data_IF_563681096077
#
_entry.id   IF_563681096077
#
_cell.length_a   1.000
_cell.length_b   1.000
_cell.length_c   1.000
_cell.angle_alpha   90.00
_cell.angle_beta   90.00
_cell.angle_gamma   90.00
#
_symmetry.space_group_name_H-M   'P 1'
#
loop_
_entity.id
_entity.type
_entity.pdbx_description
1 polymer ?
#
# COMPACT_ATOMS: atom_id res chain seq x y z
N UNK A 1 14.89 32.51 8.03
CA UNK A 1 14.69 31.86 6.76
C UNK A 1 13.95 30.45 7.34
N UNK A 2 14.47 30.17 8.42
CA UNK A 2 13.95 28.21 8.88
C UNK A 2 12.08 28.66 9.28
N UNK A 3 11.68 29.88 9.88
CA UNK A 3 10.58 29.93 10.03
C UNK A 3 10.15 29.77 8.95
N UNK A 4 9.72 30.65 7.93
CA UNK A 4 8.81 30.68 6.73
C UNK A 4 8.61 29.27 5.99
N UNK A 5 9.89 28.34 5.60
CA UNK A 5 9.88 27.38 5.13
C UNK A 5 9.01 26.53 6.29
N UNK A 6 9.46 26.80 7.63
CA UNK A 6 8.16 25.37 8.35
C UNK A 6 6.94 25.50 8.19
N UNK A 7 6.64 26.89 8.27
CA UNK A 7 5.38 27.40 8.04
C UNK A 7 4.46 26.76 6.95
N UNK A 8 5.12 27.16 6.01
CA UNK A 8 4.93 26.90 4.38
C UNK A 8 5.17 25.14 4.00
N UNK A 9 6.03 24.50 4.98
CA UNK A 9 5.62 22.75 4.71
C UNK A 9 4.59 22.44 5.44
N UNK A 10 4.24 23.27 6.72
CA UNK A 10 2.81 22.97 7.54
C UNK A 10 1.51 23.13 6.30
N UNK A 11 1.84 24.37 6.07
CA UNK A 11 0.59 24.81 4.69
C UNK A 11 0.37 23.82 3.67
N UNK A 12 1.29 23.74 2.94
CA UNK A 12 1.49 22.43 1.57
C UNK A 12 1.32 21.23 2.32
N UNK A 13 1.30 20.68 3.40
CA UNK A 13 0.54 19.29 4.05
C UNK A 13 -0.70 19.30 4.23
N UNK A 14 -1.40 20.76 3.97
CA UNK A 14 -2.96 20.50 4.09
C UNK A 14 -3.76 20.75 3.17
N UNK A 15 -2.70 21.71 2.02
CA UNK A 15 -3.37 22.37 1.15
C UNK A 15 -4.50 21.98 -0.02
N UNK A 16 -4.25 21.09 0.07
CA UNK A 16 -5.73 19.64 -0.78
C UNK A 16 -6.92 19.95 0.57
N UNK A 17 -6.95 20.28 1.42
CA UNK A 17 -8.06 19.81 2.44
C UNK A 17 -8.67 21.77 2.84
N UNK A 18 -8.01 22.58 2.23
CA UNK A 18 -8.36 23.81 2.22
C UNK A 18 -9.70 24.13 1.31
N UNK A 19 -10.05 25.59 1.72
CA UNK A 19 -11.32 26.17 0.70
C UNK A 19 -10.99 25.76 -0.35
N UNK A 20 -11.64 25.71 -1.77
CA UNK A 20 -11.42 26.18 -3.38
C UNK A 20 -10.05 27.36 -3.89
N UNK A 21 -10.16 28.35 -3.24
CA UNK A 21 -9.37 29.39 -3.49
C UNK A 21 -7.82 28.67 -3.12
N UNK A 22 -7.65 28.36 -2.05
CA UNK A 22 -5.61 27.57 -1.93
C UNK A 22 -5.58 26.29 -2.59
N UNK A 23 -6.59 25.56 -2.87
CA UNK A 23 -6.56 24.08 -3.91
C UNK A 23 -6.36 24.74 -5.45
N UNK A 24 -7.09 25.57 -5.60
CA UNK A 24 -7.24 25.44 -7.26
C UNK A 24 -5.60 27.03 -7.10
N UNK A 25 -5.10 27.50 -6.62
CA UNK A 25 -3.96 28.37 -6.83
C UNK A 25 -2.90 27.07 -6.62
N UNK A 26 -3.01 26.13 -5.81
CA UNK A 26 -2.39 25.05 -5.88
C UNK A 26 -2.26 24.32 -7.47
N UNK A 27 -3.14 23.96 -7.80
CA UNK A 27 -3.39 23.14 -9.42
C UNK A 27 -2.45 23.87 -10.18
N UNK A 28 -2.87 25.89 -10.59
CA UNK A 28 -2.00 26.35 -11.15
C UNK A 28 -0.70 25.87 -10.90
N UNK A 29 -0.11 25.96 -9.87
CA UNK A 29 1.16 25.57 -9.64
C UNK A 29 2.09 24.28 -9.82
N UNK A 30 0.84 23.25 -9.60
CA UNK A 30 1.31 21.94 -10.03
C UNK A 30 1.60 21.93 -11.77
N UNK A 31 0.19 22.66 -12.27
CA UNK A 31 -0.08 22.12 -13.75
C UNK A 31 1.20 23.32 -14.86
N UNK A 32 1.69 24.32 -14.04
CA UNK A 32 3.35 24.91 -14.25
C UNK A 32 3.88 23.79 -13.69
N UNK A 33 4.19 23.35 -12.77
CA UNK A 33 5.47 22.83 -12.42
C UNK A 33 5.72 21.25 -13.28
N UNK A 34 4.64 20.54 -13.63
CA UNK A 34 4.27 19.29 -14.37
C UNK A 34 4.23 19.38 -15.90
N UNK A 35 3.80 20.82 -16.53
CA UNK A 35 3.32 20.99 -17.65
C UNK A 35 2.24 20.53 -18.10
N UNK A 36 1.41 20.27 -17.53
CA UNK A 36 0.18 19.40 -17.50
C UNK A 36 -0.60 19.45 -16.86
N UNK A 37 -2.39 20.12 -17.06
CA UNK A 37 -3.20 20.35 -16.33
C UNK A 37 -3.93 19.23 -15.46
N UNK A 38 -3.53 19.32 -14.18
CA UNK A 38 -4.48 18.35 -13.70
C UNK A 38 -5.76 18.19 -12.60
N UNK A 39 -6.27 17.41 -13.77
CA UNK A 39 -7.66 17.22 -13.28
C UNK A 39 -8.31 16.27 -12.91
N UNK A 40 -8.71 16.56 -11.26
CA UNK A 40 -9.33 15.29 -10.59
C UNK A 40 -10.51 16.30 -10.22
N UNK A 41 -11.70 15.03 -10.09
CA UNK A 41 -12.82 15.47 -9.88
C UNK A 41 -12.79 15.36 -8.34
N UNK A 42 -13.93 16.02 -7.63
CA UNK A 42 -13.72 15.96 -6.19
C UNK A 42 -14.11 14.75 -5.83
N UNK A 43 -14.99 13.99 -6.38
CA UNK A 43 -15.34 12.28 -6.12
C UNK A 43 -13.76 11.93 -6.04
N UNK A 44 -12.97 11.57 -7.41
CA UNK A 44 -11.88 10.76 -7.43
C UNK A 44 -11.01 11.00 -6.04
N UNK A 45 -10.91 12.71 -6.02
CA UNK A 45 -9.94 13.43 -4.48
C UNK A 45 -10.79 12.73 -3.49
N UNK A 46 -11.64 12.68 -3.12
CA UNK A 46 -12.47 11.85 -2.01
C UNK A 46 -12.00 10.58 -1.98
N UNK A 47 -12.47 10.02 -2.83
CA UNK A 47 -12.25 8.37 -3.22
C UNK A 47 -10.63 8.01 -2.90
N UNK A 48 -9.90 8.80 -3.58
CA UNK A 48 -8.51 8.46 -3.10
C UNK A 48 -8.22 8.65 -1.97
N UNK A 49 -8.33 9.60 -0.74
CA UNK A 49 -8.28 9.97 0.24
C UNK A 49 -8.77 8.87 1.09
N UNK A 50 -10.42 8.96 1.22
CA UNK A 50 -10.68 7.64 2.07
C UNK A 50 -10.34 5.87 1.23
N UNK A 51 -9.56 5.96 0.37
CA UNK A 51 -8.23 5.04 0.19
C UNK A 51 -6.89 4.45 1.10
N UNK A 52 -6.62 6.05 1.19
CA UNK A 52 -5.30 6.25 1.24
C UNK A 52 -5.39 6.12 2.94
N UNK A 53 -6.42 6.61 3.82
CA UNK A 53 -6.43 7.04 5.24
C UNK A 53 -7.23 5.89 5.84
N UNK A 54 -8.04 4.88 5.07
CA UNK A 54 -8.46 3.55 5.37
C UNK A 54 -8.60 2.20 4.43
N UNK A 55 -7.05 2.21 4.60
CA UNK A 55 -7.08 0.83 3.39
C UNK A 55 -7.61 -0.46 4.01
N UNK A 56 -7.30 -0.61 5.44
CA UNK A 56 -7.96 -1.64 6.20
C UNK A 56 -9.18 -2.23 5.86
N UNK A 57 -9.91 -0.94 5.90
CA UNK A 57 -11.52 -1.00 6.30
C UNK A 57 -12.14 -1.16 4.65
N UNK A 58 -10.93 -0.64 3.59
CA UNK A 58 -10.98 -0.70 2.23
C UNK A 58 -10.88 -2.26 1.81
N UNK A 59 -9.86 -2.82 2.36
CA UNK A 59 -9.65 -4.45 2.18
C UNK A 59 -10.42 -5.04 2.70
N UNK A 60 -11.37 -4.88 4.16
CA UNK A 60 -12.53 -5.69 4.52
C UNK A 60 -13.65 -5.62 3.29
N UNK A 61 -14.19 -4.49 3.04
CA UNK A 61 -15.12 -4.01 2.11
C UNK A 61 -14.75 -5.25 0.60
N UNK A 62 -13.65 -5.04 0.31
CA UNK A 62 -13.65 -5.89 -0.69
C UNK A 62 -13.53 -7.49 -0.35
N UNK A 63 -13.26 -8.01 0.26
CA UNK A 63 -13.36 -9.65 0.61
C UNK A 63 -14.47 -9.82 1.27
N UNK A 64 -15.60 -9.33 1.88
CA UNK A 64 -17.06 -9.17 2.42
C UNK A 64 -17.74 -9.45 1.26
N UNK A 65 -17.28 -9.10 -0.48
CA UNK A 65 -18.26 -9.17 -1.53
C UNK A 65 -17.57 -9.99 -2.63
N UNK A 66 -17.09 -10.99 -2.13
CA UNK A 66 -16.44 -11.58 -3.65
C UNK A 66 -16.06 -13.18 -2.82
N UNK A 67 -17.20 -14.53 -3.27
CA UNK A 67 -16.28 -15.87 -3.71
C UNK A 67 -15.10 -16.53 -4.35
N UNK A 68 -15.38 -15.18 -5.60
CA UNK A 68 -14.37 -15.47 -6.52
C UNK A 68 -12.97 -15.36 -5.96
N UNK A 69 -12.57 -14.55 -4.94
CA UNK A 69 -11.46 -14.19 -3.94
C UNK A 69 -10.96 -15.57 -3.74
N UNK A 70 -11.18 -16.55 -3.51
CA UNK A 70 -10.41 -17.36 -2.50
C UNK A 70 -10.23 -17.82 -3.50
N UNK A 71 -10.48 -18.26 -4.64
CA UNK A 71 -10.12 -18.96 -6.07
C UNK A 71 -8.73 -18.42 -6.21
N UNK A 72 -8.84 -16.67 -6.58
CA UNK A 72 -7.79 -15.88 -7.29
C UNK A 72 -6.73 -15.94 -6.39
N UNK A 73 -6.75 -16.48 -4.75
CA UNK A 73 -5.90 -16.52 -3.89
C UNK A 73 -4.94 -17.17 -4.12
N UNK A 74 -5.29 -18.39 -3.97
CA UNK A 74 -5.02 -19.54 -4.77
C UNK A 74 -4.15 -19.63 -5.96
N UNK A 75 -5.03 -19.29 -6.94
CA UNK A 75 -4.27 -18.91 -8.12
C UNK A 75 -2.77 -18.05 -8.01
N UNK A 76 -2.86 -17.45 -7.34
CA UNK A 76 -1.84 -16.26 -6.61
C UNK A 76 -0.80 -16.42 -6.08
N UNK A 77 -0.93 -17.34 -5.06
CA UNK A 77 0.11 -18.31 -4.53
C UNK A 77 0.91 -18.96 -5.36
N UNK A 78 -0.18 -19.56 -6.38
CA UNK A 78 0.26 -21.23 -6.98
C UNK A 78 1.38 -20.45 -8.03
N UNK A 79 1.23 -19.17 -9.04
CA UNK A 79 1.92 -18.90 -9.62
C UNK A 79 3.17 -18.17 -9.21
N UNK A 80 2.99 -17.43 -7.97
CA UNK A 80 4.09 -16.90 -7.39
C UNK A 80 4.92 -18.03 -6.70
N UNK A 81 4.90 -19.54 -5.79
CA UNK A 81 5.36 -20.15 -5.71
C UNK A 81 6.62 -20.89 -7.15
N UNK A 82 5.58 -21.12 -8.10
CA UNK A 82 6.55 -21.47 -9.27
C UNK A 82 7.26 -20.33 -10.30
N UNK A 83 7.03 -19.01 -9.88
CA UNK A 83 8.51 -17.94 -10.24
C UNK A 83 9.32 -18.11 -9.10
N UNK A 84 9.28 -18.07 -7.98
CA UNK A 84 10.49 -18.26 -7.05
C UNK A 84 10.74 -19.40 -7.58
N UNK A 85 10.29 -21.02 -8.01
CA UNK A 85 11.26 -22.23 -8.39
C UNK A 85 11.84 -21.84 -9.56
N UNK A 86 11.27 -21.57 -10.65
CA UNK A 86 11.70 -20.83 -11.77
C UNK A 86 13.48 -19.93 -11.74
N UNK A 87 12.42 -19.05 -11.06
CA UNK A 87 13.68 -18.00 -10.84
C UNK A 87 15.17 -18.63 -10.07
N UNK A 88 15.24 -19.60 -9.23
CA UNK A 88 15.81 -20.36 -8.79
C UNK A 88 16.68 -21.68 -10.00
N UNK A 89 15.67 -21.34 -10.57
CA UNK A 89 16.40 -22.83 -11.80
C UNK A 89 17.34 -22.28 -12.85
N UNK A 90 16.64 -20.88 -13.03
CA UNK A 90 17.24 -19.64 -14.28
C UNK A 90 18.64 -19.19 -13.25
N UNK A 91 18.56 -19.17 -11.71
CA UNK A 91 20.26 -19.08 -10.97
C UNK A 91 21.16 -20.40 -11.26
N UNK A 92 21.05 -21.20 -11.49
CA UNK A 92 21.06 -22.69 -11.62
C UNK A 92 21.88 -22.77 -13.07
N UNK A 93 21.08 -22.64 -13.80
CA UNK A 93 21.27 -23.07 -15.33
C UNK A 93 21.34 -21.99 -16.67
N UNK A 94 21.22 -20.79 -15.91
CA UNK A 94 21.07 -19.73 -16.90
C UNK A 94 21.97 -18.18 -16.80
N UNK A 95 21.92 -18.51 -15.43
CA UNK A 95 22.32 -17.16 -14.75
C UNK A 95 24.34 -17.26 -15.13
N UNK A 96 24.53 -17.24 -16.23
CA UNK A 96 26.11 -16.94 -16.59
C UNK A 96 26.87 -16.27 -15.60
N UNK A 97 26.41 -14.83 -15.54
CA UNK A 97 27.29 -14.13 -15.24
C UNK A 97 27.25 -13.84 -13.60
N UNK A 98 26.38 -14.76 -12.91
CA UNK A 98 27.17 -15.02 -11.57
C UNK A 98 27.86 -16.29 -11.43
N UNK A 99 29.37 -16.04 -11.32
CA UNK A 99 30.19 -17.23 -12.02
C UNK A 99 30.65 -17.68 -10.54
N UNK A 100 30.42 -16.77 -9.80
CA UNK A 100 31.00 -17.61 -8.30
C UNK A 100 29.98 -18.61 -7.68
N UNK A 101 30.02 -19.31 -6.89
CA UNK A 101 28.96 -20.68 -6.50
C UNK A 101 28.74 -20.15 -5.15
N UNK A 102 29.04 -18.93 -4.50
CA UNK A 102 29.11 -18.38 -3.47
C UNK A 102 27.71 -17.21 -3.39
N UNK A 103 28.09 -16.71 -4.25
CA UNK A 103 26.60 -15.70 -4.56
C UNK A 103 25.72 -16.31 -5.14
N UNK A 104 25.53 -17.77 -6.06
CA UNK A 104 24.60 -18.40 -6.56
C UNK A 104 23.64 -19.07 -5.31
N UNK A 105 24.42 -19.77 -4.26
CA UNK A 105 23.91 -20.21 -3.32
C UNK A 105 23.21 -18.90 -2.09
N UNK A 106 23.93 -17.88 -2.20
CA UNK A 106 23.25 -16.74 -1.37
C UNK A 106 22.34 -16.20 -1.98
N UNK A 107 22.29 -16.19 -3.35
CA UNK A 107 20.72 -15.57 -3.81
C UNK A 107 19.37 -16.96 -4.12
N UNK A 108 20.04 -18.06 -3.75
CA UNK A 108 19.10 -19.12 -3.86
C UNK A 108 18.43 -18.90 -2.57
N UNK A 109 19.47 -18.77 -1.27
CA UNK A 109 18.85 -19.02 0.11
C UNK A 109 18.02 -17.65 0.58
N UNK A 110 18.44 -16.24 -0.20
CA UNK A 110 17.58 -15.90 -0.42
C UNK A 110 15.98 -15.62 -0.55
N UNK A 111 15.86 -16.40 -1.79
CA UNK A 111 14.51 -16.89 -2.58
C UNK A 111 14.21 -18.32 -1.77
N UNK A 112 14.35 -18.63 -0.47
CA UNK A 112 14.37 -19.74 -0.08
C UNK A 112 13.44 -19.13 1.16
N UNK A 113 14.17 -18.31 1.60
CA UNK A 113 13.84 -17.22 2.96
C UNK A 113 12.72 -16.53 2.37
N UNK A 114 12.14 -16.29 0.84
CA UNK A 114 11.22 -15.12 0.38
C UNK A 114 9.68 -15.08 1.12
N UNK A 115 9.06 -14.57 1.85
CA UNK A 115 7.53 -14.92 2.08
C UNK A 115 6.99 -14.07 0.97
N UNK A 116 5.51 -14.45 1.44
CA UNK A 116 4.37 -13.89 0.38
C UNK A 116 3.63 -13.46 1.50
N UNK A 117 2.67 -12.23 1.11
CA UNK A 117 1.49 -11.79 1.55
C UNK A 117 0.50 -11.50 0.80
N UNK A 118 -0.15 -12.38 0.49
CA UNK A 118 -1.03 -12.48 -0.50
C UNK A 118 -2.46 -12.06 -0.01
N UNK A 119 -3.15 -10.96 -0.45
CA UNK A 119 -4.85 -11.06 -0.09
C UNK A 119 -5.22 -9.63 1.12
N UNK A 120 -5.06 -9.94 2.07
CA UNK A 120 -5.46 -8.56 3.19
C UNK A 120 -4.35 -9.53 4.34
N UNK A 121 -4.26 -7.69 5.12
CA UNK A 121 -4.23 -7.81 6.40
C UNK A 121 -5.07 -8.77 7.55
N UNK A 122 -3.82 -9.70 8.29
CA UNK A 122 -4.90 -10.08 9.24
C UNK A 122 -5.84 -9.07 10.29
N UNK A 123 -5.67 -8.08 10.37
CA UNK A 123 -6.06 -6.91 10.97
C UNK A 123 -8.01 -6.68 10.34
N UNK A 124 -7.56 -6.52 8.90
CA UNK A 124 -9.05 -7.01 8.04
C UNK A 124 -9.71 -8.11 8.23
N UNK A 125 -9.77 -9.02 8.88
CA UNK A 125 -10.05 -10.22 8.91
C UNK A 125 -11.74 -10.15 9.41
N UNK A 126 -12.14 -9.11 10.12
CA UNK A 126 -13.13 -9.06 10.98
C UNK A 126 -13.39 -7.77 12.06
N UNK A 127 -14.67 -7.16 11.96
CA UNK A 127 -14.89 -5.83 12.09
C UNK A 127 -14.16 -5.47 13.44
N UNK A 128 -13.93 -5.98 14.80
CA UNK A 128 -13.90 -5.51 15.61
C UNK A 128 -12.45 -5.25 15.89
N UNK A 129 -11.16 -6.08 14.85
CA UNK A 129 -9.91 -5.80 14.76
C UNK A 129 -9.80 -4.58 14.27
N UNK A 130 -10.62 -4.34 13.10
CA UNK A 130 -10.89 -2.93 12.35
C UNK A 130 -11.25 -1.72 13.64
N UNK A 131 -12.08 -2.27 14.39
CA UNK A 131 -12.00 -0.99 15.04
C UNK A 131 -11.58 -0.58 16.08
N UNK A 132 -10.99 -1.52 16.77
CA UNK A 132 -9.96 -1.73 17.71
C UNK A 132 -8.32 -0.37 17.09
N UNK A 133 -8.24 -0.82 15.83
CA UNK A 133 -7.12 -0.68 15.05
C UNK A 133 -7.59 0.82 14.65
N UNK A 134 -9.01 1.88 14.61
CA UNK A 134 -9.11 2.73 14.29
C UNK A 134 -9.78 3.85 15.34
N UNK A 135 -9.54 3.02 16.63
CA UNK A 135 -10.08 3.30 18.05
C UNK A 135 -10.01 5.27 18.07
N UNK A 136 -9.08 5.67 17.44
CA UNK A 136 -8.13 7.04 18.02
C UNK A 136 -8.20 7.98 16.71
N UNK A 137 -8.99 7.01 15.27
CA UNK A 137 -9.41 8.10 14.12
C UNK A 137 -10.88 8.71 14.09
N UNK A 138 -11.03 9.63 15.05
CA UNK A 138 -12.53 10.40 14.95
C UNK A 138 -12.84 11.37 13.59
N UNK A 139 -13.63 11.31 13.03
CA UNK A 139 -14.12 11.80 11.91
C UNK A 139 -15.32 12.21 12.28
N UNK A 140 -15.70 13.51 11.31
CA UNK A 140 -17.03 14.46 11.62
C UNK A 140 -17.20 14.86 10.43
N UNK A 141 -18.65 14.56 9.76
CA UNK A 141 -18.91 15.07 8.65
C UNK A 141 -18.59 16.16 7.66
N UNK A 142 -18.83 17.43 8.80
CA UNK A 142 -18.18 18.82 8.05
C UNK A 142 -17.22 19.16 8.29
N UNK A 143 -16.41 18.21 8.98
CA UNK A 143 -15.25 18.88 9.77
C UNK A 143 -13.85 18.38 8.85
N UNK A 144 -13.75 18.76 7.46
CA UNK A 144 -12.74 17.68 6.41
C UNK A 144 -11.22 18.56 7.08
N UNK A 145 -10.70 19.37 7.14
CA UNK A 145 -9.44 19.55 7.49
C UNK A 145 -8.92 19.31 8.70
N UNK A 146 -10.16 19.37 10.17
CA UNK A 146 -10.06 18.70 11.34
C UNK A 146 -9.77 17.19 10.98
N UNK A 147 -10.77 16.27 10.14
CA UNK A 147 -10.33 15.23 9.73
C UNK A 147 -9.39 14.86 9.59
N UNK A 148 -8.61 15.44 8.41
CA UNK A 148 -7.20 15.84 8.42
C UNK A 148 -6.64 15.78 9.46
N UNK A 149 -6.48 16.37 9.94
CA UNK A 149 -5.33 16.27 11.85
C UNK A 149 -6.02 15.25 12.18
N UNK A 150 -6.83 14.84 12.52
CA UNK A 150 -7.21 13.71 13.71
C UNK A 150 -6.56 11.94 12.75
N UNK A 151 -6.42 12.53 11.41
CA UNK A 151 -5.52 11.31 10.48
C UNK A 151 -4.43 11.23 10.89
N UNK A 152 -3.52 12.59 10.86
CA UNK A 152 -2.45 12.65 11.05
C UNK A 152 -1.62 12.42 12.22
N UNK A 153 -2.40 12.89 13.21
CA UNK A 153 -2.29 12.24 14.99
C UNK A 153 -2.36 11.02 14.83
N UNK A 154 -3.74 10.10 14.20
CA UNK A 154 -3.49 8.70 14.49
C UNK A 154 -2.55 8.27 13.90
N UNK A 155 -2.05 8.43 12.51
CA UNK A 155 -0.95 7.85 11.79
C UNK A 155 0.34 8.18 12.58
N UNK A 156 0.35 9.10 13.58
CA UNK A 156 1.59 9.25 13.74
C UNK A 156 2.07 8.60 15.03
N UNK A 157 0.91 8.33 15.85
CA UNK A 157 0.45 7.45 16.91
C UNK A 157 0.79 5.63 16.15
N UNK A 158 0.63 5.38 15.30
CA UNK A 158 0.77 3.99 14.49
C UNK A 158 1.70 3.84 14.22
N UNK A 159 2.90 4.92 13.88
CA UNK A 159 4.16 4.66 13.33
C UNK A 159 5.23 4.45 14.77
N UNK A 160 4.72 5.35 16.19
CA UNK A 160 5.05 5.33 17.11
C UNK A 160 5.02 3.91 17.55
N UNK A 161 4.02 3.55 17.87
CA UNK A 161 4.17 2.32 18.54
C UNK A 161 4.41 0.93 17.59
N UNK A 162 4.39 1.58 16.12
CA UNK A 162 5.31 -0.06 15.11
C UNK A 162 7.05 0.38 15.78
N UNK A 163 7.23 1.67 15.86
CA UNK A 163 8.77 1.48 16.52
C UNK A 163 9.36 1.29 17.88
N UNK A 164 7.75 1.09 18.71
CA UNK A 164 8.77 0.31 19.80
C UNK A 164 8.09 -0.83 19.86
N UNK A 165 6.98 -1.86 18.66
CA UNK A 165 7.08 -3.27 18.78
C UNK A 165 7.04 -3.42 17.28
N UNK A 166 8.26 -3.45 16.83
CA UNK A 166 8.47 -3.75 15.56
C UNK A 166 7.37 -5.02 14.58
N UNK A 167 7.34 -6.00 15.61
CA UNK A 167 6.23 -7.19 15.07
C UNK A 167 5.07 -7.34 15.00
N UNK A 168 4.50 -6.35 15.20
CA UNK A 168 2.90 -6.21 15.63
C UNK A 168 2.29 -5.84 14.74
N UNK A 169 2.78 -5.61 13.55
CA UNK A 169 1.98 -5.22 12.37
C UNK A 169 2.78 -6.28 11.07
N UNK A 170 1.99 -7.20 10.67
CA UNK A 170 2.35 -8.00 9.71
C UNK A 170 2.79 -7.18 8.13
N UNK A 171 3.54 -6.19 8.72
CA UNK A 171 3.73 -5.11 8.03
C UNK A 171 3.27 -4.87 7.15
N UNK A 172 2.18 -4.82 6.64
CA UNK A 172 1.21 -4.35 5.47
C UNK A 172 0.84 -2.73 5.69
N UNK A 173 1.00 -2.34 7.09
CA UNK A 173 1.00 -0.88 6.89
C UNK A 173 2.11 -0.28 6.66
N UNK A 174 3.50 -0.67 6.11
CA UNK A 174 4.43 -0.23 5.50
C UNK A 174 4.28 -0.52 3.65
N UNK A 175 3.25 -1.01 3.20
CA UNK A 175 2.79 -1.26 1.73
C UNK A 175 1.49 -0.29 1.48
N UNK A 176 0.53 -0.34 2.62
CA UNK A 176 -0.83 0.70 2.45
C UNK A 176 -0.19 1.85 2.57
N UNK A 177 1.01 2.51 2.94
CA UNK A 177 1.41 3.62 2.95
C UNK A 177 1.85 3.74 1.18
N UNK A 178 1.45 3.07 0.45
CA UNK A 178 2.06 3.30 -1.05
C UNK A 178 0.51 2.92 -1.94
N UNK A 179 -0.31 3.65 -2.08
CA UNK A 179 -1.48 3.39 -2.30
C UNK A 179 -1.07 3.71 -4.18
N UNK A 180 -1.87 2.69 -4.75
CA UNK A 180 -1.60 2.54 -6.42
C UNK A 180 -0.82 1.51 -6.58
N UNK A 181 0.06 0.49 -5.55
CA UNK A 181 0.73 -0.79 -5.77
C UNK A 181 -0.50 -2.50 -5.71
N UNK A 182 -0.33 -2.87 -6.63
CA UNK A 182 -0.96 -4.41 -6.43
C UNK A 182 -0.34 -5.31 -6.26
N UNK A 183 0.78 -4.96 -5.96
CA UNK A 183 2.01 -6.08 -5.78
C UNK A 183 3.36 -4.91 -5.26
N UNK A 184 4.44 -5.31 -4.15
CA UNK A 184 5.48 -5.11 -4.23
C UNK A 184 6.50 -6.03 -3.56
N UNK A 185 7.79 -5.45 -3.84
CA UNK A 185 8.62 -6.40 -2.94
C UNK A 185 9.08 -5.72 -1.83
N UNK A 186 9.42 -5.99 -0.72
CA UNK A 186 9.94 -5.01 0.29
C UNK A 186 10.81 -5.99 1.23
N UNK A 187 12.46 -5.33 0.25
CA UNK A 187 13.50 -6.03 0.62
C UNK A 187 14.28 -6.15 2.18
N UNK A 188 13.62 -5.14 3.07
CA UNK A 188 14.12 -5.50 4.49
C UNK A 188 13.00 -6.45 4.71
N UNK A 189 12.21 -6.87 4.26
CA UNK A 189 11.67 -8.30 5.15
C UNK A 189 11.47 -9.57 4.17
N UNK A 190 12.11 -9.11 3.39
CA UNK A 190 12.17 -10.09 1.72
C UNK A 190 11.03 -11.08 1.67
N UNK A 191 10.11 -10.03 1.78
CA UNK A 191 8.12 -10.64 1.65
C UNK A 191 7.85 -9.63 0.18
N UNK A 192 7.27 -10.06 -0.85
CA UNK A 192 6.18 -10.27 -2.09
C UNK A 192 5.02 -9.95 -1.03
N UNK A 193 4.20 -8.56 -1.56
CA UNK A 193 2.87 -8.29 -1.10
C UNK A 193 2.21 -8.31 -2.91
N UNK A 194 1.25 -9.33 -2.15
CA UNK A 194 0.28 -8.62 -3.92
C UNK A 194 -1.17 -8.67 -2.55
N UNK A 195 -2.28 -7.34 -3.31
CA UNK A 195 -3.46 -7.61 -2.35
C UNK A 195 -4.55 -7.50 -3.40
N UNK A 196 -5.41 -7.84 -2.70
CA UNK A 196 -6.61 -8.72 -3.22
C UNK A 196 -7.21 -7.55 -4.62
N UNK A 197 -6.86 -6.41 -4.64
CA UNK A 197 -7.55 -5.43 -5.21
C UNK A 197 -6.87 -5.22 -6.68
N UNK A 198 -5.88 -6.07 -6.57
CA UNK A 198 -4.65 -6.88 -8.37
C UNK A 198 -5.19 -7.66 -8.62
N UNK A 199 -6.08 -8.73 -7.89
CA UNK A 199 -6.45 -10.41 -7.79
C UNK A 199 -7.98 -10.47 -9.00
N UNK A 200 -8.26 -9.62 -9.72
CA UNK A 200 -8.86 -9.64 -10.81
C UNK A 200 -8.66 -9.49 -12.00
N UNK A 201 -9.27 -9.25 -12.98
CA UNK A 201 -9.33 -8.49 -14.32
C UNK A 201 -8.63 -7.26 -14.65
N UNK A 202 -8.23 -7.08 -15.29
CA UNK A 202 -6.83 -8.11 -16.93
C UNK A 202 -6.01 -8.87 -16.10
N UNK A 203 -5.30 -8.68 -14.52
CA UNK A 203 -4.23 -9.77 -14.05
C UNK A 203 -4.30 -10.79 -13.62
N UNK A 204 -5.66 -10.93 -13.13
CA UNK A 204 -6.11 -12.57 -12.50
C UNK A 204 -7.70 -12.95 -13.10
N UNK A 205 -7.46 -14.19 -13.73
CA UNK A 205 -8.98 -14.59 -13.79
C UNK A 205 -8.36 -16.14 -13.80
N UNK A 206 -9.53 -16.56 -12.24
CA UNK A 206 -9.35 -18.02 -12.45
C UNK A 206 -9.75 -19.49 -13.59
N UNK A 207 -10.15 -18.29 -14.67
CA UNK A 207 -10.72 -19.33 -16.23
C UNK A 207 -9.64 -19.61 -16.87
N UNK A 208 -8.69 -18.62 -16.49
CA UNK A 208 -7.10 -18.68 -17.53
C UNK A 208 -6.12 -19.69 -17.55
N UNK A 209 -5.57 -20.38 -18.85
CA UNK A 209 -4.75 -21.27 -18.29
C UNK A 209 -3.28 -20.51 -18.12
N UNK A 210 -3.15 -21.29 -16.58
CA UNK A 210 -2.06 -20.79 -15.56
C UNK A 210 -0.88 -21.74 -15.75
#
# INVERSE_FOLDING_TARGET
>A
MVHNYLRWRLVATYINDLPYSYVHKHREYLSAYYGYTLHSTNEDYCTREVIRRFPFAIQRLYTMNSTKYSNAVTTVETVSNELIKSFKTYIDKNAKWMVDVKTRNMAKEKLNALTTAIGYASISSNDASLDDYYDKFVVTADAHLQNSYSYHHFHRSVLSNALKNPNLLDHWDFFETRPNRLFDYIAVFNRLFVIASGMHEPLVNTEWPW
#
